data_IF_088189350860
#
_entry.id   IF_088189350860
#
_cell.length_a   1.000
_cell.length_b   1.000
_cell.length_c   1.000
_cell.angle_alpha   90.00
_cell.angle_beta   90.00
_cell.angle_gamma   90.00
#
_symmetry.space_group_name_H-M   'P 1'
#
loop_
_entity.id
_entity.type
_entity.pdbx_description
1 polymer ?
#
# COMPACT_ATOMS: atom_id res chain seq x y z
N UNK A 1 59.78 -2.84 -9.35
CA UNK A 1 60.01 -3.71 -8.81
C UNK A 1 59.33 -4.40 -7.18
N UNK A 2 59.29 -5.49 -7.37
CA UNK A 2 58.91 -6.16 -5.55
C UNK A 2 57.23 -6.22 -5.47
N UNK A 3 56.22 -6.87 -6.56
CA UNK A 3 55.21 -7.56 -5.50
C UNK A 3 55.43 -8.45 -4.79
N UNK A 4 55.10 -7.73 -3.46
CA UNK A 4 54.43 -8.62 -1.91
C UNK A 4 52.83 -8.98 -1.85
N UNK A 5 52.36 -10.10 -2.59
CA UNK A 5 51.61 -11.20 -2.02
C UNK A 5 51.89 -11.16 -0.24
N UNK A 6 50.72 -10.65 0.05
CA UNK A 6 50.50 -11.05 1.26
C UNK A 6 48.61 -11.76 1.19
N UNK A 7 48.93 -13.07 1.08
CA UNK A 7 48.24 -14.25 0.96
C UNK A 7 47.84 -14.84 2.71
N UNK A 8 47.16 -14.11 3.77
CA UNK A 8 47.68 -14.25 4.42
C UNK A 8 45.77 -14.80 4.97
N UNK A 9 45.90 -16.24 5.09
CA UNK A 9 45.58 -17.50 4.87
C UNK A 9 44.10 -17.27 6.78
N UNK A 10 43.12 -16.90 6.70
CA UNK A 10 42.27 -16.84 7.81
C UNK A 10 41.87 -18.43 8.44
N UNK A 11 43.17 -18.68 9.05
CA UNK A 11 42.32 -20.02 9.35
C UNK A 11 41.76 -19.99 10.94
N UNK A 12 40.11 -20.42 10.32
CA UNK A 12 39.08 -20.49 11.27
C UNK A 12 39.04 -22.29 11.64
N UNK A 13 39.86 -22.85 11.46
CA UNK A 13 40.25 -24.43 11.56
C UNK A 13 40.58 -24.85 13.32
N UNK A 14 39.70 -23.92 14.29
CA UNK A 14 40.11 -24.42 15.91
C UNK A 14 38.55 -24.86 15.94
N UNK A 15 38.98 -26.36 15.56
CA UNK A 15 37.58 -27.25 16.14
C UNK A 15 36.46 -27.36 14.68
N UNK A 16 36.54 -28.30 14.29
CA UNK A 16 35.31 -29.02 13.96
C UNK A 16 36.20 -30.12 12.89
N UNK A 17 37.15 -31.19 13.15
CA UNK A 17 37.07 -32.29 12.70
C UNK A 17 35.71 -33.35 13.58
N UNK A 18 34.85 -33.30 12.69
CA UNK A 18 34.16 -34.65 12.65
C UNK A 18 33.35 -34.52 11.24
N UNK A 19 33.74 -35.66 10.64
CA UNK A 19 33.37 -37.02 10.02
C UNK A 19 32.15 -35.90 8.87
N UNK A 20 32.30 -35.69 7.68
CA UNK A 20 31.41 -35.62 6.67
C UNK A 20 30.13 -36.72 6.73
N UNK A 21 29.00 -36.26 7.72
CA UNK A 21 27.76 -36.93 8.17
C UNK A 21 26.76 -36.13 6.90
N UNK A 22 25.59 -36.90 6.05
CA UNK A 22 24.99 -36.60 5.31
C UNK A 22 24.52 -35.14 5.51
N UNK A 23 24.84 -34.20 4.34
CA UNK A 23 23.95 -32.49 4.80
C UNK A 23 22.34 -32.79 5.46
N UNK A 24 22.21 -32.35 6.32
CA UNK A 24 20.88 -32.54 7.36
C UNK A 24 19.80 -31.85 6.22
N UNK A 25 18.85 -32.24 5.21
CA UNK A 25 17.96 -32.21 4.72
C UNK A 25 16.91 -31.01 5.66
N UNK A 26 17.26 -31.16 6.71
CA UNK A 26 16.26 -30.13 7.53
C UNK A 26 16.49 -28.65 7.52
N UNK A 27 15.42 -28.22 7.23
CA UNK A 27 15.74 -26.46 7.20
C UNK A 27 16.10 -25.96 8.53
N UNK A 28 17.17 -24.68 8.33
CA UNK A 28 17.33 -24.10 9.64
C UNK A 28 16.60 -23.22 10.33
N UNK A 29 15.03 -22.66 9.45
CA UNK A 29 14.25 -22.48 10.10
C UNK A 29 13.05 -23.15 9.69
N UNK A 30 12.00 -23.20 9.88
CA UNK A 30 10.74 -23.66 9.54
C UNK A 30 9.30 -23.23 10.72
N UNK A 31 8.61 -22.12 9.80
CA UNK A 31 7.33 -21.99 10.61
C UNK A 31 6.10 -22.53 9.97
N UNK A 32 4.82 -22.73 10.59
CA UNK A 32 3.95 -23.75 10.49
C UNK A 32 2.89 -23.87 10.86
N UNK A 33 2.09 -22.51 10.02
CA UNK A 33 0.55 -22.11 10.66
C UNK A 33 0.73 -21.09 11.07
N UNK A 34 1.47 -20.14 11.39
CA UNK A 34 2.07 -19.12 12.77
C UNK A 34 1.08 -17.98 12.05
N UNK A 35 0.29 -17.60 13.34
CA UNK A 35 -0.82 -17.04 12.79
C UNK A 35 -0.64 -15.51 14.56
N UNK A 36 -0.55 -14.51 14.61
CA UNK A 36 -0.51 -13.31 15.62
C UNK A 36 -0.91 -12.15 15.43
N UNK A 37 -1.38 -11.72 16.72
CA UNK A 37 -2.39 -10.29 16.98
C UNK A 37 -2.00 -9.78 18.31
N UNK A 38 -2.00 -7.97 18.12
CA UNK A 38 -1.70 -7.14 19.21
C UNK A 38 -3.12 -7.01 19.88
N UNK A 39 -3.40 -7.31 21.02
CA UNK A 39 -4.28 -6.83 22.04
C UNK A 39 -6.09 -7.24 21.38
N UNK A 40 -6.02 -8.49 21.17
CA UNK A 40 -7.25 -9.22 20.15
C UNK A 40 -6.83 -8.32 18.68
N UNK A 41 -6.54 -7.79 18.33
CA UNK A 41 -6.71 -7.54 16.48
C UNK A 41 -5.77 -8.36 15.95
N UNK A 42 -5.82 -9.06 15.04
CA UNK A 42 -5.13 -10.31 14.07
C UNK A 42 -4.65 -9.13 13.32
N UNK A 43 -3.43 -9.55 13.19
CA UNK A 43 -1.55 -9.14 12.27
C UNK A 43 -1.67 -9.73 11.06
N UNK A 44 -1.19 -11.33 11.67
CA UNK A 44 -0.20 -12.13 10.62
C UNK A 44 -1.46 -13.20 10.96
N UNK A 45 -1.68 -13.75 9.25
CA UNK A 45 -2.40 -15.19 9.46
C UNK A 45 -1.80 -16.21 8.32
N UNK A 46 -1.99 -17.25 9.48
CA UNK A 46 -1.38 -18.87 8.46
C UNK A 46 0.27 -18.67 7.82
N UNK A 47 0.90 -18.60 8.27
CA UNK A 47 2.28 -18.27 7.89
C UNK A 47 3.04 -19.50 7.66
N UNK A 48 3.49 -19.58 6.57
CA UNK A 48 4.19 -21.05 6.05
C UNK A 48 5.71 -20.60 6.10
N UNK A 49 6.64 -21.11 6.42
CA UNK A 49 7.83 -20.72 5.51
C UNK A 49 8.83 -21.64 6.16
N UNK A 50 9.96 -21.91 5.37
CA UNK A 50 11.11 -22.68 5.54
C UNK A 50 12.03 -21.79 4.89
N UNK A 51 12.96 -22.00 5.79
CA UNK A 51 14.48 -20.84 4.78
C UNK A 51 15.88 -22.22 5.66
N UNK A 52 16.73 -22.84 4.37
CA UNK A 52 17.96 -23.81 4.51
C UNK A 52 19.02 -22.69 5.51
N UNK A 53 20.24 -23.19 5.73
CA UNK A 53 21.47 -22.94 6.15
C UNK A 53 22.05 -22.43 5.00
N UNK A 54 22.37 -20.83 5.13
CA UNK A 54 23.22 -20.44 4.22
C UNK A 54 22.23 -19.10 3.38
N UNK A 55 21.12 -19.82 3.33
CA UNK A 55 20.02 -19.09 2.35
C UNK A 55 20.01 -17.22 2.99
N UNK A 56 19.92 -16.50 1.78
CA UNK A 56 19.76 -15.04 2.01
C UNK A 56 18.14 -14.76 1.40
N UNK A 57 17.27 -13.76 1.89
CA UNK A 57 15.74 -13.75 1.96
C UNK A 57 15.39 -12.61 2.42
N UNK A 58 15.13 -11.77 1.37
CA UNK A 58 14.31 -10.27 1.35
C UNK A 58 13.18 -9.93 1.49
N UNK A 59 12.30 -10.06 2.74
CA UNK A 59 10.96 -9.53 2.94
C UNK A 59 10.58 -8.63 2.23
N UNK A 60 9.87 -8.26 1.65
CA UNK A 60 9.20 -6.94 0.80
C UNK A 60 7.71 -6.86 1.83
N UNK A 61 6.90 -5.87 1.22
CA UNK A 61 5.84 -5.51 1.53
C UNK A 61 5.59 -3.62 2.08
N UNK A 62 4.69 -3.46 1.75
CA UNK A 62 4.09 -1.76 2.33
C UNK A 62 4.55 -1.66 4.07
N UNK A 63 4.55 -0.65 4.55
CA UNK A 63 4.51 -0.16 6.10
C UNK A 63 3.22 -1.19 6.38
N UNK A 64 3.58 -1.58 8.27
CA UNK A 64 2.34 -2.20 8.27
C UNK A 64 1.93 -3.25 7.59
N UNK A 65 2.73 -3.97 7.02
CA UNK A 65 1.80 -5.25 6.69
C UNK A 65 2.75 -6.87 7.68
N UNK A 66 3.58 -6.24 8.14
CA UNK A 66 3.87 -6.96 9.79
C UNK A 66 5.20 -7.63 9.48
N UNK A 67 6.10 -7.09 8.57
CA UNK A 67 7.66 -7.38 8.77
C UNK A 67 8.12 -7.76 9.86
N UNK A 68 8.43 -6.39 10.40
CA UNK A 68 9.07 -6.40 11.74
C UNK A 68 8.71 -7.35 12.81
N UNK A 69 7.10 -7.74 12.61
CA UNK A 69 6.35 -8.49 13.64
C UNK A 69 6.82 -9.81 13.43
N UNK A 70 7.15 -10.15 12.26
CA UNK A 70 7.40 -11.51 12.19
C UNK A 70 9.10 -11.29 12.45
N UNK A 71 9.87 -10.48 12.16
CA UNK A 71 11.15 -10.39 12.78
C UNK A 71 11.09 -11.21 14.02
N UNK A 72 10.13 -10.17 14.65
CA UNK A 72 9.84 -10.55 16.21
C UNK A 72 9.71 -11.43 16.72
N UNK A 73 8.75 -12.41 16.06
CA UNK A 73 8.47 -13.87 16.24
C UNK A 73 9.53 -14.57 16.04
N UNK A 74 10.26 -14.58 15.29
CA UNK A 74 11.58 -15.03 14.66
C UNK A 74 12.77 -15.39 15.80
N UNK A 75 12.80 -13.94 16.03
CA UNK A 75 13.71 -13.71 16.98
C UNK A 75 13.58 -14.03 18.60
N UNK A 76 12.33 -14.80 18.95
CA UNK A 76 11.97 -15.01 20.05
C UNK A 76 11.49 -14.04 20.98
N UNK A 77 11.00 -12.82 20.77
CA UNK A 77 10.86 -11.46 21.41
C UNK A 77 9.13 -11.59 21.74
N UNK A 78 8.46 -12.01 20.69
CA UNK A 78 7.38 -12.20 20.48
C UNK A 78 6.75 -13.58 20.32
N UNK A 79 5.71 -14.38 20.96
CA UNK A 79 5.06 -15.83 20.84
C UNK A 79 4.22 -15.73 19.94
N UNK A 80 4.17 -16.89 19.20
CA UNK A 80 2.75 -16.98 18.20
C UNK A 80 1.58 -17.57 19.12
N UNK A 81 0.51 -16.84 18.59
CA UNK A 81 -0.80 -17.46 19.30
C UNK A 81 -0.99 -18.75 18.57
N UNK A 82 -1.15 -19.09 17.07
CA UNK A 82 -1.48 -20.10 16.88
C UNK A 82 -0.07 -20.70 15.85
N UNK A 83 -0.16 -22.17 15.54
CA UNK A 83 1.15 -22.84 14.78
C UNK A 83 2.49 -22.93 15.46
N UNK A 84 3.38 -23.17 14.81
CA UNK A 84 4.74 -23.70 15.43
C UNK A 84 6.05 -22.72 14.94
N UNK A 85 6.96 -22.71 15.34
CA UNK A 85 8.41 -22.39 14.77
C UNK A 85 9.05 -23.31 15.16
N UNK A 86 10.31 -23.66 14.41
CA UNK A 86 11.61 -24.45 14.58
C UNK A 86 12.71 -23.87 14.40
N UNK A 87 13.48 -23.84 14.74
CA UNK A 87 15.15 -23.52 14.76
C UNK A 87 16.02 -24.88 15.07
N UNK A 88 16.79 -25.16 13.81
CA UNK A 88 17.07 -26.43 13.70
C UNK A 88 16.63 -27.64 14.00
N UNK A 89 15.36 -27.73 13.68
CA UNK A 89 14.03 -28.90 13.53
C UNK A 89 13.69 -29.14 15.38
N UNK A 90 14.56 -27.89 16.24
CA UNK A 90 14.04 -27.61 17.44
C UNK A 90 12.72 -26.63 18.08
N UNK A 91 11.36 -26.98 18.30
CA UNK A 91 10.72 -25.03 19.00
C UNK A 91 11.22 -24.53 19.47
N UNK A 92 11.45 -23.51 18.56
CA UNK A 92 11.85 -22.39 18.99
C UNK A 92 11.82 -21.72 20.66
N UNK A 93 10.72 -21.95 21.32
CA UNK A 93 10.47 -22.00 22.57
C UNK A 93 11.05 -22.39 23.48
N UNK A 94 11.35 -24.23 23.48
CA UNK A 94 12.11 -24.86 23.88
C UNK A 94 14.11 -24.33 23.49
N UNK A 95 14.29 -23.45 23.49
CA UNK A 95 15.73 -22.81 23.32
C UNK A 95 15.69 -21.79 24.26
N UNK A 96 15.28 -21.08 24.98
CA UNK A 96 14.97 -20.05 25.94
C UNK A 96 15.34 -18.86 25.45
N UNK A 97 15.65 -17.94 25.96
CA UNK A 97 15.91 -16.23 25.55
C UNK A 97 17.45 -16.62 25.54
N UNK A 98 18.18 -16.97 26.33
CA UNK A 98 19.97 -17.56 26.19
C UNK A 98 20.73 -17.90 24.67
N UNK A 99 19.44 -19.38 24.63
CA UNK A 99 19.78 -20.19 23.50
C UNK A 99 19.48 -19.96 22.06
N UNK A 100 18.39 -19.15 22.19
CA UNK A 100 17.56 -17.73 20.98
C UNK A 100 18.94 -16.82 20.27
N UNK A 101 19.52 -16.31 21.85
CA UNK A 101 20.35 -15.23 21.38
C UNK A 101 21.90 -15.40 20.85
N UNK A 102 22.28 -16.86 21.27
CA UNK A 102 23.44 -17.72 20.99
C UNK A 102 22.67 -18.16 19.10
N UNK A 103 21.92 -18.06 18.64
CA UNK A 103 21.77 -18.71 17.47
C UNK A 103 21.37 -17.45 16.62
N UNK A 104 20.38 -16.52 16.91
CA UNK A 104 19.81 -15.57 16.49
C UNK A 104 20.13 -14.14 16.53
N UNK A 105 21.23 -13.85 15.56
CA UNK A 105 21.38 -11.96 15.94
C UNK A 105 20.39 -10.92 15.03
N UNK A 106 19.49 -9.98 15.58
CA UNK A 106 19.07 -9.14 15.16
C UNK A 106 19.78 -7.37 14.97
N UNK A 107 19.77 -7.25 13.96
CA UNK A 107 19.97 -5.98 13.34
C UNK A 107 18.75 -4.73 13.24
N UNK A 108 18.54 -4.39 14.36
CA UNK A 108 17.23 -3.43 14.31
C UNK A 108 17.48 -2.43 13.54
N UNK A 109 15.59 -1.27 12.91
CA UNK A 109 16.15 -0.49 12.19
C UNK A 109 16.88 0.47 12.78
N UNK A 110 16.78 1.24 13.87
CA UNK A 110 17.20 1.79 15.11
C UNK A 110 17.63 1.60 15.68
N UNK A 111 19.18 2.07 16.44
CA UNK A 111 19.65 1.86 17.66
C UNK A 111 20.00 2.52 18.67
N UNK A 112 19.12 3.25 19.43
CA UNK A 112 19.45 4.21 20.51
C UNK A 112 19.94 3.83 21.37
N UNK A 113 21.31 4.18 21.68
CA UNK A 113 22.15 4.61 22.86
C UNK A 113 22.33 5.42 24.20
N UNK A 114 21.64 5.08 25.02
CA UNK A 114 21.59 6.47 26.06
C UNK A 114 23.04 6.81 26.62
N UNK A 115 23.73 6.14 26.58
CA UNK A 115 25.34 5.50 27.63
C UNK A 115 26.11 6.03 26.18
N UNK A 116 27.33 7.06 26.00
CA UNK A 116 28.88 7.26 25.69
C UNK A 116 29.72 5.57 25.44
N UNK A 117 29.24 4.49 24.68
CA UNK A 117 29.76 3.74 24.80
C UNK A 117 31.14 3.43 23.63
N UNK A 118 32.28 2.92 23.84
CA UNK A 118 32.84 3.09 22.65
C UNK A 118 32.79 2.13 21.62
N UNK A 119 32.80 2.54 20.31
CA UNK A 119 33.00 1.12 19.27
C UNK A 119 33.36 -0.10 19.50
N UNK A 120 34.54 -0.56 20.39
CA UNK A 120 34.63 -1.83 20.59
C UNK A 120 33.51 -2.37 21.69
N UNK A 121 33.46 -1.50 22.90
CA UNK A 121 32.30 -1.68 23.55
C UNK A 121 31.27 -2.36 23.31
N UNK A 122 30.57 -1.63 22.27
CA UNK A 122 28.87 -1.80 21.48
C UNK A 122 29.09 -2.73 21.02
N UNK A 123 30.31 -3.54 20.19
CA UNK A 123 30.60 -4.80 19.63
C UNK A 123 30.45 -6.20 20.70
N UNK A 124 31.43 -5.72 21.60
CA UNK A 124 31.59 -6.77 22.79
C UNK A 124 30.25 -6.89 23.46
N UNK A 125 28.92 -6.47 23.21
CA UNK A 125 27.36 -6.59 23.85
C UNK A 125 27.17 -7.67 23.07
N UNK A 126 27.68 -8.07 22.23
CA UNK A 126 27.67 -9.25 21.29
C UNK A 126 28.06 -10.50 21.71
N UNK A 127 28.78 -10.66 23.04
CA UNK A 127 29.07 -11.53 23.45
C UNK A 127 28.35 -11.81 24.73
N UNK A 128 27.51 -11.22 25.16
CA UNK A 128 26.88 -11.64 26.88
C UNK A 128 26.05 -12.71 26.28
N UNK A 129 25.20 -12.66 25.62
CA UNK A 129 24.88 -14.46 25.64
C UNK A 129 25.73 -15.61 26.00
N UNK A 130 26.87 -15.43 25.98
CA UNK A 130 27.90 -16.18 25.84
C UNK A 130 28.60 -16.16 27.87
N UNK A 131 28.27 -15.43 27.76
CA UNK A 131 28.81 -14.61 29.26
C UNK A 131 27.97 -15.44 30.65
N UNK A 132 28.61 -15.52 31.90
CA UNK A 132 27.90 -16.75 32.90
C UNK A 132 27.76 -15.12 33.69
N UNK A 133 26.68 -15.16 34.96
CA UNK A 133 26.09 -14.34 35.74
C UNK A 133 27.02 -13.44 36.35
N UNK A 134 28.18 -14.39 36.51
CA UNK A 134 29.58 -13.98 37.13
C UNK A 134 30.57 -14.42 36.78
N UNK A 135 30.21 -14.13 35.54
CA UNK A 135 31.53 -14.39 34.56
C UNK A 135 32.48 -13.38 34.15
N UNK A 136 33.60 -13.53 33.64
CA UNK A 136 34.38 -12.49 33.15
C UNK A 136 34.48 -13.06 31.49
N UNK A 137 34.96 -11.90 30.78
CA UNK A 137 35.12 -12.43 29.48
C UNK A 137 36.66 -13.36 28.88
N UNK A 138 36.33 -14.11 27.88
CA UNK A 138 37.51 -15.25 27.57
C UNK A 138 38.63 -14.44 26.45
N UNK A 139 39.75 -15.21 26.65
CA UNK A 139 40.89 -14.62 25.81
C UNK A 139 40.06 -14.78 24.15
N UNK A 140 38.82 -16.23 24.16
CA UNK A 140 38.35 -16.12 23.00
C UNK A 140 37.45 -15.01 22.66
N UNK A 141 36.58 -14.50 23.69
CA UNK A 141 35.56 -13.29 23.30
C UNK A 141 36.38 -12.19 22.50
N UNK A 142 37.39 -11.86 23.09
CA UNK A 142 38.24 -11.03 22.62
C UNK A 142 38.29 -11.13 21.37
N UNK A 143 39.26 -12.42 20.74
CA UNK A 143 39.32 -12.68 19.57
C UNK A 143 38.20 -12.64 18.40
N UNK A 144 36.68 -13.00 18.99
CA UNK A 144 35.52 -13.18 18.30
C UNK A 144 35.00 -11.44 17.80
N UNK A 145 35.27 -11.03 18.98
CA UNK A 145 35.01 -9.13 18.84
C UNK A 145 36.06 -8.52 17.65
N UNK A 146 37.22 -8.57 17.84
CA UNK A 146 38.25 -8.08 16.96
C UNK A 146 37.97 -8.69 15.45
N UNK A 147 37.48 -9.97 15.12
CA UNK A 147 36.86 -10.79 14.08
C UNK A 147 36.05 -10.07 13.32
N UNK A 148 34.63 -9.59 14.25
CA UNK A 148 34.02 -9.37 13.74
C UNK A 148 34.00 -8.28 13.40
N UNK A 149 34.94 -6.75 14.35
CA UNK A 149 35.26 -5.74 13.92
C UNK A 149 36.22 -5.92 12.83
N UNK A 150 37.02 -6.36 12.19
CA UNK A 150 37.47 -6.66 10.85
C UNK A 150 36.45 -7.27 9.68
N UNK A 151 36.07 -8.07 10.02
CA UNK A 151 34.74 -8.20 8.88
C UNK A 151 34.02 -7.22 8.44
N UNK A 152 33.76 -6.42 9.63
CA UNK A 152 32.89 -5.06 9.35
C UNK A 152 33.70 -3.86 8.79
N UNK A 153 34.87 -3.96 8.97
CA UNK A 153 35.91 -2.39 8.30
C UNK A 153 35.99 -1.65 9.20
N UNK A 154 35.47 -1.71 10.82
CA UNK A 154 35.28 -0.96 11.73
C UNK A 154 36.39 -0.73 12.40
N UNK A 155 37.16 -1.83 12.34
CA UNK A 155 38.80 -1.79 13.63
C UNK A 155 39.09 -0.34 13.84
N UNK A 156 39.33 0.41 13.07
CA UNK A 156 40.06 2.16 12.84
C UNK A 156 38.99 2.86 13.57
N UNK A 157 37.99 2.21 14.10
CA UNK A 157 36.73 3.01 14.80
C UNK A 157 36.83 2.50 16.12
N UNK A 158 37.55 1.67 16.71
CA UNK A 158 37.67 1.07 17.92
C UNK A 158 37.01 1.70 19.08
N UNK A 159 38.19 2.84 18.86
CA UNK A 159 38.05 4.12 20.46
C UNK A 159 36.78 4.99 20.58
N UNK A 160 36.63 4.82 19.09
CA UNK A 160 35.31 6.12 18.75
C UNK A 160 34.11 5.98 19.91
N UNK A 161 33.54 7.31 20.39
CA UNK A 161 32.17 6.74 20.74
C UNK A 161 31.04 6.68 19.63
N UNK A 162 30.50 5.64 19.80
CA UNK A 162 29.29 5.31 19.21
C UNK A 162 28.01 5.77 18.79
N UNK A 163 27.68 7.01 19.41
CA UNK A 163 27.34 8.00 19.45
C UNK A 163 27.63 9.32 17.84
N UNK A 164 28.69 9.60 17.85
CA UNK A 164 29.41 10.22 16.74
C UNK A 164 29.98 9.96 15.89
N UNK A 165 29.57 8.47 15.16
CA UNK A 165 29.44 8.04 14.03
C UNK A 165 28.25 8.30 13.16
N UNK A 166 28.95 8.30 11.70
CA UNK A 166 28.08 8.55 10.48
C UNK A 166 27.08 7.49 10.84
N UNK A 167 25.67 7.74 10.00
CA UNK A 167 24.38 6.38 10.14
C UNK A 167 25.26 4.80 9.67
N UNK A 168 26.39 5.44 8.70
CA UNK A 168 26.83 4.33 7.74
C UNK A 168 28.02 3.65 8.40
N UNK A 169 28.69 4.18 9.62
CA UNK A 169 29.60 3.90 10.50
C UNK A 169 28.59 2.92 11.25
N UNK A 170 27.69 3.37 11.84
CA UNK A 170 27.04 3.06 13.17
C UNK A 170 26.60 1.87 12.97
N UNK A 171 25.54 1.33 11.32
CA UNK A 171 25.24 -0.05 10.91
C UNK A 171 26.34 -0.23 10.63
N UNK A 172 26.98 -0.37 10.19
CA UNK A 172 28.46 -1.52 10.40
C UNK A 172 28.30 -1.77 11.79
N UNK A 173 28.83 -1.05 12.87
CA UNK A 173 28.84 -1.30 14.40
C UNK A 173 28.31 -2.58 14.82
N UNK A 174 26.72 -2.20 14.38
CA UNK A 174 25.61 -2.79 14.94
C UNK A 174 25.50 -3.94 14.41
N UNK A 175 25.79 -4.28 12.66
CA UNK A 175 26.31 -5.37 12.17
C UNK A 175 27.43 -6.28 12.76
N UNK A 176 28.74 -5.75 13.32
CA UNK A 176 29.42 -6.23 13.86
C UNK A 176 29.02 -6.24 15.26
N UNK A 177 28.38 -6.13 15.91
CA UNK A 177 27.64 -6.37 17.29
C UNK A 177 27.24 -7.70 17.32
N UNK A 178 25.68 -7.42 15.67
CA UNK A 178 25.63 -9.04 15.71
C UNK A 178 25.90 -10.36 15.26
N UNK A 179 27.36 -10.07 14.58
CA UNK A 179 28.49 -11.34 14.25
C UNK A 179 29.29 -11.49 15.49
N UNK A 180 29.59 -10.72 16.53
CA UNK A 180 29.97 -11.08 17.25
C UNK A 180 29.41 -11.94 18.05
N UNK A 181 28.22 -12.28 18.02
CA UNK A 181 27.11 -13.63 18.48
C UNK A 181 27.69 -14.92 17.50
N UNK A 182 28.11 -15.00 17.04
CA UNK A 182 28.13 -15.95 15.80
C UNK A 182 27.21 -16.58 15.70
N UNK A 183 26.00 -15.66 14.79
CA UNK A 183 24.52 -16.35 15.13
C UNK A 183 24.75 -17.53 13.79
N UNK A 184 23.87 -18.27 13.78
CA UNK A 184 23.23 -19.19 12.46
C UNK A 184 22.26 -18.81 12.05
N UNK A 185 21.31 -17.81 12.06
CA UNK A 185 20.23 -16.81 11.62
C UNK A 185 20.86 -14.98 11.82
N UNK A 186 20.98 -14.33 10.95
CA UNK A 186 20.79 -13.27 11.02
C UNK A 186 19.64 -12.80 10.46
N UNK A 187 18.83 -11.69 11.15
CA UNK A 187 17.75 -11.11 10.94
C UNK A 187 18.18 -9.57 11.03
N UNK A 188 17.53 -9.02 9.83
CA UNK A 188 17.42 -7.73 9.48
C UNK A 188 16.73 -6.83 9.05
N UNK A 189 16.35 -5.69 10.24
CA UNK A 189 15.38 -4.71 9.94
C UNK A 189 15.13 -3.83 9.35
N UNK A 190 15.28 -3.66 7.92
CA UNK A 190 15.46 -2.29 7.32
C UNK A 190 16.64 -1.78 7.46
N UNK A 191 18.03 -2.72 7.15
CA UNK A 191 19.39 -2.11 7.63
C UNK A 191 20.19 -1.35 6.47
N UNK A 192 18.83 -0.74 5.75
CA UNK A 192 19.62 0.38 4.43
C UNK A 192 18.57 1.94 5.00
N UNK A 193 17.40 1.66 5.63
CA UNK A 193 16.71 2.77 6.08
C UNK A 193 17.68 4.23 6.37
N UNK A 194 17.41 5.23 5.85
CA UNK A 194 17.89 6.50 6.54
C UNK A 194 19.15 6.78 5.91
N UNK A 195 20.36 5.94 5.29
CA UNK A 195 21.57 5.70 4.27
C UNK A 195 21.33 6.27 3.12
N UNK A 196 22.36 7.13 2.67
CA UNK A 196 22.73 7.61 1.62
C UNK A 196 22.93 6.38 0.69
N UNK A 197 22.33 6.49 -0.89
CA UNK A 197 22.82 5.16 -1.46
C UNK A 197 24.16 4.85 -1.44
N UNK A 198 25.91 4.72 -1.57
CA UNK A 198 26.20 5.04 -1.26
C UNK A 198 26.40 3.84 -0.34
N UNK A 199 26.28 4.08 1.24
CA UNK A 199 26.28 3.19 2.58
C UNK A 199 24.95 2.33 2.20
N UNK A 200 23.85 2.26 1.48
CA UNK A 200 23.42 1.54 1.62
C UNK A 200 23.78 -0.19 0.61
N UNK A 201 24.37 0.34 -0.43
CA UNK A 201 25.06 -0.36 -1.24
C UNK A 201 26.15 -1.30 -0.41
N UNK A 202 27.30 -0.51 -0.22
CA UNK A 202 28.16 -1.14 0.88
C UNK A 202 27.98 -1.71 2.52
N UNK A 203 26.74 -1.69 2.77
CA UNK A 203 25.62 -2.52 3.67
C UNK A 203 25.23 -3.85 3.35
N UNK A 204 24.58 -3.85 1.70
CA UNK A 204 24.30 -4.99 1.42
C UNK A 204 25.33 -6.07 0.68
N UNK A 205 26.37 -5.39 0.21
CA UNK A 205 27.58 -5.92 -0.08
C UNK A 205 28.46 -6.16 0.93
N UNK A 206 28.69 -6.00 1.98
CA UNK A 206 28.80 -6.80 3.31
C UNK A 206 28.01 -7.89 3.74
N UNK A 207 26.63 -7.52 3.76
CA UNK A 207 25.92 -8.84 4.02
C UNK A 207 26.13 -9.92 2.97
N UNK A 208 26.17 -9.69 2.00
CA UNK A 208 26.55 -11.08 0.66
C UNK A 208 27.93 -11.20 0.99
N UNK A 209 28.82 -10.72 1.59
CA UNK A 209 29.79 -11.39 1.36
C UNK A 209 30.23 -11.99 3.24
N UNK A 210 29.13 -11.69 4.35
CA UNK A 210 29.17 -12.40 5.47
C UNK A 210 28.53 -13.62 5.10
N UNK A 211 27.30 -13.67 4.15
CA UNK A 211 26.93 -14.46 3.65
C UNK A 211 27.78 -15.82 3.17
N UNK A 212 27.79 -15.35 1.87
CA UNK A 212 29.12 -16.05 1.53
C UNK A 212 30.26 -16.75 1.92
N UNK A 213 30.89 -16.00 3.14
CA UNK A 213 32.57 -15.68 3.40
C UNK A 213 32.03 -16.91 4.88
N UNK A 214 30.92 -16.45 5.34
CA UNK A 214 30.75 -17.17 7.12
C UNK A 214 29.44 -18.06 6.82
N UNK A 215 29.07 -18.48 5.88
CA UNK A 215 27.49 -19.22 5.62
C UNK A 215 26.37 -18.77 6.43
N UNK A 216 26.58 -17.56 6.91
CA UNK A 216 25.18 -16.65 7.82
C UNK A 216 24.32 -16.81 6.84
N UNK A 217 23.04 -17.55 7.38
CA UNK A 217 21.71 -17.25 7.00
C UNK A 217 21.40 -15.79 6.95
N UNK A 218 20.59 -15.41 6.18
CA UNK A 218 20.44 -13.93 6.33
C UNK A 218 18.86 -13.79 5.96
N UNK A 219 17.75 -13.57 6.61
CA UNK A 219 16.16 -12.54 6.76
C UNK A 219 16.33 -11.20 6.69
N UNK A 220 15.90 -10.36 6.06
CA UNK A 220 15.92 -8.82 5.81
C UNK A 220 15.08 -8.30 5.53
N UNK A 221 14.30 -7.49 6.10
CA UNK A 221 12.84 -6.80 5.57
C UNK A 221 13.49 -5.70 4.61
N UNK A 222 13.19 -5.21 3.80
CA UNK A 222 13.59 -4.38 2.81
C UNK A 222 12.61 -3.67 2.46
N UNK A 223 12.94 -1.99 1.81
CA UNK A 223 11.77 -1.20 1.66
C UNK A 223 11.51 -1.38 0.04
N UNK A 224 13.12 -1.06 -0.06
CA UNK A 224 13.68 -0.63 -1.71
C UNK A 224 13.45 -2.00 -2.76
N UNK A 225 12.25 -2.30 -3.37
CA UNK A 225 12.32 -3.77 -4.18
C UNK A 225 13.13 -3.45 -5.43
N UNK A 226 14.13 -2.84 -5.92
CA UNK A 226 15.58 -2.65 -6.77
C UNK A 226 16.53 -3.19 -6.32
N UNK A 227 16.97 -2.59 -5.24
CA UNK A 227 18.21 -3.12 -3.90
C UNK A 227 17.89 -4.60 -3.57
N UNK A 228 16.52 -4.71 -3.07
CA UNK A 228 16.34 -6.33 -3.06
C UNK A 228 16.01 -7.31 -4.01
N UNK A 229 16.07 -6.58 -5.06
CA UNK A 229 16.30 -8.25 -6.58
C UNK A 229 17.29 -7.99 -6.63
N UNK A 230 18.11 -6.81 -6.52
CA UNK A 230 20.08 -7.26 -6.93
C UNK A 230 20.55 -7.80 -5.86
N UNK A 231 20.12 -8.30 -4.58
CA UNK A 231 20.89 -8.19 -3.48
C UNK A 231 20.51 -9.44 -2.96
N UNK A 232 19.40 -10.05 -3.48
CA UNK A 232 18.48 -10.95 -2.82
C UNK A 232 17.93 -12.66 -3.42
N UNK A 233 18.65 -13.45 -3.59
CA UNK A 233 18.32 -14.39 -4.48
C UNK A 233 17.01 -15.20 -4.57
N UNK A 234 16.69 -14.60 -3.34
CA UNK A 234 15.17 -15.05 -3.16
C UNK A 234 14.14 -14.14 -2.16
N UNK A 235 12.93 -13.99 -2.34
CA UNK A 235 12.28 -12.82 -2.14
C UNK A 235 11.10 -12.75 -1.45
N UNK A 236 10.69 -13.15 -0.60
CA UNK A 236 9.10 -13.28 0.24
C UNK A 236 8.29 -11.56 0.26
N UNK A 237 7.36 -11.74 -0.71
CA UNK A 237 6.20 -10.86 -0.62
C UNK A 237 4.99 -10.54 -0.01
N UNK A 238 4.74 -9.88 1.10
CA UNK A 238 4.51 -10.02 2.25
C UNK A 238 3.72 -9.15 2.70
N UNK A 239 2.39 -9.30 3.45
CA UNK A 239 0.81 -8.84 3.43
C UNK A 239 0.35 -9.25 4.27
N UNK A 240 0.52 -8.82 5.39
CA UNK A 240 0.08 -9.86 6.93
C UNK A 240 -0.11 -10.96 6.79
N UNK A 241 0.50 -11.85 5.69
CA UNK A 241 0.51 -12.96 4.94
C UNK A 241 1.45 -13.54 4.03
N UNK A 242 2.34 -13.87 3.49
CA UNK A 242 3.08 -14.59 2.27
C UNK A 242 2.04 -14.60 1.20
N UNK A 243 2.67 -13.43 0.84
CA UNK A 243 1.93 -13.51 -0.66
C UNK A 243 2.55 -14.42 -2.07
N UNK A 244 3.58 -14.12 -2.00
CA UNK A 244 4.53 -15.14 -2.99
C UNK A 244 5.99 -14.92 -2.27
N UNK A 245 6.67 -16.24 -2.55
CA UNK A 245 7.76 -16.57 -1.69
C UNK A 245 8.89 -17.81 -3.55
N UNK A 246 9.37 -17.05 -3.56
CA UNK A 246 10.32 -17.38 -5.24
C UNK A 246 11.39 -16.06 -5.24
N UNK A 247 12.07 -16.61 -6.50
CA UNK A 247 13.19 -15.74 -7.22
C UNK A 247 12.77 -14.06 -7.32
N UNK A 248 13.48 -13.39 -7.76
CA UNK A 248 13.16 -12.04 -7.86
C UNK A 248 11.88 -11.94 -8.87
N UNK A 249 12.13 -12.15 -10.35
CA UNK A 249 11.24 -12.96 -11.25
C UNK A 249 10.01 -12.93 -11.10
N UNK A 250 9.61 -14.16 -10.21
CA UNK A 250 8.42 -14.15 -10.10
C UNK A 250 7.88 -13.81 -8.95
N UNK A 251 8.35 -12.83 -8.04
CA UNK A 251 7.56 -12.04 -7.33
C UNK A 251 7.56 -10.72 -7.21
N UNK A 252 8.44 -10.00 -8.55
CA UNK A 252 8.59 -8.93 -8.94
C UNK A 252 7.43 -8.47 -10.50
N UNK A 253 6.49 -9.68 -10.05
CA UNK A 253 5.15 -9.34 -10.77
C UNK A 253 4.62 -8.08 -10.72
N UNK A 254 4.15 -7.24 -11.79
CA UNK A 254 3.72 -6.14 -11.97
C UNK A 254 2.06 -6.29 -11.36
N UNK A 255 1.56 -7.34 -11.23
CA UNK A 255 0.28 -7.47 -10.89
C UNK A 255 0.07 -7.78 -9.34
N UNK A 256 1.33 -8.46 -8.94
CA UNK A 256 1.34 -8.98 -7.37
C UNK A 256 1.60 -7.52 -6.98
N UNK A 257 2.48 -6.91 -7.59
CA UNK A 257 2.91 -5.94 -6.59
C UNK A 257 2.09 -4.60 -6.93
N UNK A 258 1.07 -4.52 -7.65
CA UNK A 258 -0.24 -3.74 -7.89
C UNK A 258 -1.20 -4.20 -6.59
N UNK A 259 -1.61 -5.49 -6.33
CA UNK A 259 -2.16 -6.41 -5.29
C UNK A 259 -2.30 -5.30 -4.33
N UNK A 260 -0.54 -6.28 -3.87
CA UNK A 260 0.21 -5.76 -2.38
C UNK A 260 0.65 -4.33 -2.09
N UNK A 261 0.90 -3.44 -2.80
CA UNK A 261 1.71 -1.75 -2.90
C UNK A 261 0.21 -0.56 -3.01
N UNK A 262 -0.78 -1.19 -4.05
CA UNK A 262 -2.16 -0.34 -4.75
C UNK A 262 -1.57 0.53 -6.14
N UNK A 263 -0.50 0.35 -6.38
CA UNK A 263 0.30 1.17 -7.23
C UNK A 263 0.53 0.10 -8.85
N UNK A 264 0.64 0.98 -9.80
CA UNK A 264 0.77 0.17 -10.92
C UNK A 264 2.32 0.71 -11.57
N UNK A 265 2.93 -0.42 -12.03
CA UNK A 265 4.65 -0.42 -12.01
C UNK A 265 5.09 -1.14 -13.02
N UNK A 266 6.13 -0.62 -13.90
CA UNK A 266 6.56 -1.78 -15.15
C UNK A 266 7.78 -2.51 -14.07
N UNK A 267 8.09 -3.47 -14.41
CA UNK A 267 9.25 -4.22 -14.36
C UNK A 267 10.00 -5.01 -15.69
N UNK A 268 11.07 -4.02 -16.07
CA UNK A 268 12.36 -5.07 -16.63
C UNK A 268 13.64 -4.65 -16.38
N UNK A 269 14.31 -5.51 -17.04
CA UNK A 269 15.64 -5.17 -17.01
C UNK A 269 16.12 -3.73 -17.70
N UNK A 270 16.83 -3.33 -17.14
CA UNK A 270 17.62 -1.55 -17.96
C UNK A 270 18.43 -2.05 -18.98
N UNK A 271 18.75 -1.14 -19.52
CA UNK A 271 19.88 -1.37 -20.64
C UNK A 271 21.35 -1.25 -20.18
N UNK A 272 22.56 -2.47 -19.79
CA UNK A 272 23.22 -2.39 -18.83
C UNK A 272 23.26 -3.06 -17.73
N UNK A 273 21.93 -3.44 -17.45
CA UNK A 273 21.78 -4.03 -15.99
C UNK A 273 21.85 -5.64 -16.10
N UNK A 274 21.92 -6.54 -15.41
CA UNK A 274 21.97 -7.67 -15.20
C UNK A 274 20.57 -8.06 -14.04
N UNK A 275 20.10 -7.30 -13.54
CA UNK A 275 19.21 -7.49 -12.54
C UNK A 275 17.91 -6.54 -12.69
N UNK A 276 16.61 -7.17 -12.10
CA UNK A 276 15.17 -6.47 -12.58
C UNK A 276 14.95 -5.17 -12.20
N UNK A 277 14.69 -4.60 -12.82
CA UNK A 277 14.41 -2.97 -12.23
C UNK A 277 12.81 -2.92 -11.96
N UNK A 278 12.21 -2.45 -11.13
CA UNK A 278 10.60 -1.54 -10.86
C UNK A 278 10.78 -0.43 -10.69
N UNK A 279 10.30 0.07 -11.60
CA UNK A 279 9.84 1.51 -12.19
C UNK A 279 8.89 2.21 -12.14
N UNK A 280 8.06 3.13 -11.97
CA UNK A 280 6.96 4.25 -11.62
C UNK A 280 6.60 3.94 -13.51
N UNK A 281 4.82 3.50 -13.01
CA UNK A 281 4.41 3.38 -14.79
C UNK A 281 4.40 4.74 -15.80
N UNK A 282 4.60 4.14 -16.66
CA UNK A 282 4.97 5.38 -17.86
C UNK A 282 4.20 6.50 -18.12
N UNK A 283 4.63 7.33 -19.20
CA UNK A 283 3.68 8.78 -19.19
C UNK A 283 2.54 8.64 -19.71
N UNK A 284 2.48 7.58 -20.61
CA UNK A 284 1.15 7.30 -21.05
C UNK A 284 0.20 6.53 -20.16
N UNK A 285 0.87 5.35 -19.60
CA UNK A 285 0.23 4.98 -18.52
C UNK A 285 -0.85 5.67 -17.51
N UNK A 286 0.15 6.58 -16.74
CA UNK A 286 -0.36 7.75 -16.15
C UNK A 286 -1.00 8.88 -16.73
N UNK A 287 -1.06 9.37 -18.01
CA UNK A 287 -1.97 9.96 -18.54
C UNK A 287 -3.22 8.93 -18.95
N UNK A 288 -3.18 7.59 -19.00
CA UNK A 288 -4.72 6.68 -19.10
C UNK A 288 -5.31 6.98 -17.72
N UNK A 289 -4.48 6.75 -16.57
CA UNK A 289 -5.01 6.32 -15.66
C UNK A 289 -5.61 8.08 -14.85
N UNK A 290 -4.39 8.85 -14.92
CA UNK A 290 -5.18 10.20 -15.30
C UNK A 290 -6.97 10.82 -15.84
N UNK A 291 -6.66 10.30 -16.92
CA UNK A 291 -7.80 10.69 -17.54
C UNK A 291 -8.78 9.93 -17.09
N UNK A 292 -8.63 8.14 -16.77
CA UNK A 292 -9.95 7.62 -16.29
C UNK A 292 -10.15 8.29 -14.87
N UNK A 293 -8.48 8.98 -14.25
CA UNK A 293 -9.92 9.26 -12.76
C UNK A 293 -10.28 10.32 -12.93
N UNK A 294 -9.77 11.65 -14.15
CA UNK A 294 -10.49 12.86 -14.32
C UNK A 294 -11.45 12.68 -15.13
N UNK A 295 -12.09 11.75 -15.67
CA UNK A 295 -13.34 11.44 -16.12
C UNK A 295 -14.62 11.92 -15.66
N UNK A 296 -15.35 12.38 -15.86
CA UNK A 296 -16.45 12.74 -14.77
C UNK A 296 -17.38 11.66 -15.00
N UNK A 297 -17.77 10.88 -13.79
CA UNK A 297 -18.83 9.80 -13.82
C UNK A 297 -20.04 10.47 -13.26
N UNK A 298 -20.03 11.96 -12.76
CA UNK A 298 -21.10 12.23 -12.27
C UNK A 298 -21.66 13.07 -13.18
N UNK A 299 -23.26 12.96 -14.24
CA UNK A 299 -23.53 14.31 -14.43
C UNK A 299 -24.91 14.60 -13.77
N UNK A 300 -24.84 16.11 -14.23
CA UNK A 300 -25.96 17.30 -13.59
C UNK A 300 -26.75 17.66 -14.33
N UNK A 301 -27.94 17.16 -14.59
CA UNK A 301 -28.72 17.99 -15.04
C UNK A 301 -30.08 18.88 -14.21
N UNK A 302 -29.60 20.08 -14.51
CA UNK A 302 -30.26 21.38 -13.68
C UNK A 302 -30.81 22.44 -14.37
N UNK A 303 -31.12 24.03 -14.02
CA UNK A 303 -31.28 24.81 -14.69
C UNK A 303 -32.37 25.66 -13.70
N UNK A 304 -32.29 27.10 -13.69
CA UNK A 304 -33.36 27.81 -13.51
C UNK A 304 -32.75 27.89 -11.65
N UNK A 305 -31.42 27.85 -11.67
CA UNK A 305 -30.58 27.69 -9.90
C UNK A 305 -31.07 26.23 -9.43
N UNK A 306 -31.68 25.35 -9.90
CA UNK A 306 -31.81 24.29 -9.23
C UNK A 306 -30.72 23.54 -8.97
N UNK A 307 -29.81 23.53 -9.55
CA UNK A 307 -28.57 22.92 -9.45
C UNK A 307 -27.15 23.45 -8.52
N UNK A 308 -27.48 24.88 -7.90
CA UNK A 308 -26.48 25.87 -7.22
C UNK A 308 -25.65 24.96 -6.22
N UNK A 309 -27.08 24.19 -5.01
CA UNK A 309 -26.19 23.74 -3.64
C UNK A 309 -25.56 22.46 -3.96
N UNK A 310 -25.94 21.60 -4.91
CA UNK A 310 -25.52 20.36 -5.27
C UNK A 310 -24.15 20.52 -6.28
N UNK A 311 -24.04 21.15 -6.76
CA UNK A 311 -22.57 21.99 -7.79
C UNK A 311 -22.02 22.23 -6.81
N UNK A 312 -21.67 22.84 -5.81
CA UNK A 312 -20.84 23.58 -5.13
C UNK A 312 -20.47 21.97 -3.83
N UNK A 313 -21.68 21.60 -3.01
CA UNK A 313 -21.13 20.19 -2.28
C UNK A 313 -20.38 19.27 -3.38
N UNK A 314 -20.83 19.25 -4.06
CA UNK A 314 -19.96 18.17 -5.09
C UNK A 314 -18.25 18.83 -5.44
N UNK A 315 -17.85 19.76 -5.54
CA UNK A 315 -16.67 20.73 -6.19
C UNK A 315 -16.59 20.78 -4.15
N UNK A 316 -17.02 20.76 -3.35
CA UNK A 316 -16.05 20.94 -2.02
C UNK A 316 -15.69 19.26 -1.68
N UNK A 317 -16.70 18.40 -2.14
CA UNK A 317 -16.05 16.89 -2.01
C UNK A 317 -15.38 16.44 -3.08
N UNK A 318 -14.52 17.27 -3.46
CA UNK A 318 -13.49 16.74 -4.89
C UNK A 318 -14.08 15.97 -5.84
N UNK A 319 -15.31 15.74 -6.13
CA UNK A 319 -16.33 14.90 -6.73
C UNK A 319 -16.20 15.64 -8.31
N UNK A 320 -15.56 14.91 -9.21
CA UNK A 320 -15.79 15.51 -10.45
C UNK A 320 -17.14 15.51 -11.34
N UNK A 321 -17.82 16.60 -12.08
CA UNK A 321 -19.15 16.22 -12.74
C UNK A 321 -18.74 16.91 -13.65
N UNK A 322 -19.71 16.45 -14.88
CA UNK A 322 -20.17 17.40 -15.99
C UNK A 322 -21.90 18.06 -15.64
N UNK A 323 -22.04 18.98 -16.38
CA UNK A 323 -23.60 19.77 -16.33
C UNK A 323 -23.71 19.91 -17.79
N UNK A 324 -25.41 19.95 -18.03
CA UNK A 324 -25.90 20.09 -19.01
C UNK A 324 -26.99 19.72 -19.70
N UNK A 325 -27.78 20.26 -20.77
CA UNK A 325 -26.95 21.03 -21.34
C UNK A 325 -27.95 22.26 -20.41
N UNK A 326 -27.42 23.35 -20.13
CA UNK A 326 -27.78 24.64 -19.52
C UNK A 326 -27.47 25.36 -20.53
N UNK A 327 -28.62 26.46 -20.51
CA UNK A 327 -28.43 27.68 -21.34
C UNK A 327 -27.55 29.31 -20.70
N UNK A 328 -26.82 29.68 -21.70
CA UNK A 328 -26.50 30.91 -21.00
C UNK A 328 -26.82 31.65 -20.83
N UNK A 329 -26.47 32.47 -19.41
CA UNK A 329 -27.22 33.44 -18.76
C UNK A 329 -28.02 32.78 -17.70
N UNK A 330 -28.43 31.21 -17.60
CA UNK A 330 -28.72 30.92 -16.47
C UNK A 330 -27.66 30.74 -15.07
N UNK A 331 -28.34 31.18 -14.25
CA UNK A 331 -27.56 30.74 -12.87
C UNK A 331 -26.50 29.67 -12.64
N UNK A 332 -27.26 28.33 -13.22
CA UNK A 332 -26.43 27.33 -13.19
C UNK A 332 -25.70 27.07 -14.36
N UNK A 333 -25.60 27.47 -15.08
CA UNK A 333 -24.39 27.48 -16.42
C UNK A 333 -23.59 28.37 -15.76
N UNK A 334 -23.15 29.90 -15.28
CA UNK A 334 -22.47 30.52 -14.83
C UNK A 334 -21.55 29.69 -13.42
N UNK A 335 -22.22 29.06 -12.95
CA UNK A 335 -21.91 28.30 -11.85
C UNK A 335 -21.02 26.85 -12.19
N UNK A 336 -21.73 26.53 -13.16
CA UNK A 336 -21.21 25.17 -13.81
C UNK A 336 -19.58 25.34 -14.38
N UNK A 337 -19.88 26.53 -15.13
CA UNK A 337 -18.36 26.58 -15.99
C UNK A 337 -17.53 27.05 -14.81
N UNK A 338 -17.66 27.13 -13.83
CA UNK A 338 -16.39 27.08 -12.69
C UNK A 338 -16.16 26.42 -12.29
N UNK A 339 -17.18 24.85 -11.98
CA UNK A 339 -17.02 23.53 -10.50
C UNK A 339 -17.19 22.78 -11.26
N UNK A 340 -17.84 22.40 -12.70
CA UNK A 340 -17.83 21.49 -13.58
C UNK A 340 -16.66 21.40 -14.69
N UNK A 341 -16.02 19.89 -14.58
CA UNK A 341 -14.97 19.41 -15.44
C UNK A 341 -15.20 19.39 -17.25
N UNK A 342 -17.02 19.48 -17.45
CA UNK A 342 -17.50 19.90 -18.47
C UNK A 342 -18.73 20.05 -18.88
N UNK A 343 -18.83 21.65 -19.52
CA UNK A 343 -20.39 21.98 -19.46
C UNK A 343 -20.94 21.60 -20.74
N UNK A 344 -22.43 21.25 -20.98
CA UNK A 344 -22.85 20.77 -21.87
C UNK A 344 -23.80 22.63 -21.78
N UNK A 345 -23.40 23.19 -23.39
CA UNK A 345 -24.00 24.66 -22.90
C UNK A 345 -25.19 24.91 -24.36
N UNK A 346 -26.17 25.77 -24.19
CA UNK A 346 -26.50 25.88 -24.71
C UNK A 346 -27.44 27.18 -25.50
N UNK A 347 -27.77 28.34 -26.59
CA UNK A 347 -27.68 29.29 -26.40
C UNK A 347 -29.07 29.78 -25.49
N UNK A 348 -29.12 31.37 -25.31
CA UNK A 348 -29.55 32.08 -24.30
C UNK A 348 -30.86 32.16 -24.69
N UNK A 349 -31.48 31.37 -23.61
CA UNK A 349 -33.72 31.44 -24.07
C UNK A 349 -33.97 30.52 -25.18
N UNK A 350 -32.99 29.50 -25.91
CA UNK A 350 -33.16 28.79 -26.67
C UNK A 350 -33.63 27.28 -26.22
N UNK A 351 -34.71 26.86 -26.84
CA UNK A 351 -34.66 25.29 -26.54
C UNK A 351 -33.68 24.42 -26.77
N UNK A 352 -33.50 23.26 -26.24
CA UNK A 352 -32.58 22.77 -26.08
C UNK A 352 -32.23 21.75 -27.84
N UNK A 353 -31.13 22.43 -28.39
CA UNK A 353 -30.89 21.62 -29.79
C UNK A 353 -30.05 20.67 -29.85
N UNK A 354 -30.35 19.61 -30.66
CA UNK A 354 -30.12 18.33 -31.71
C UNK A 354 -28.79 17.71 -30.96
N UNK A 355 -27.66 19.19 -31.14
CA UNK A 355 -26.38 18.88 -31.05
C UNK A 355 -25.50 19.00 -29.61
N UNK A 356 -26.60 19.96 -28.32
CA UNK A 356 -26.63 19.74 -27.33
C UNK A 356 -27.56 18.44 -26.81
N UNK A 357 -28.43 17.45 -27.28
CA UNK A 357 -28.89 16.88 -26.96
C UNK A 357 -27.57 15.03 -26.97
N UNK A 358 -26.87 15.72 -28.16
CA UNK A 358 -26.03 14.67 -28.33
C UNK A 358 -24.81 14.53 -27.42
N UNK A 359 -24.76 15.43 -27.32
CA UNK A 359 -23.52 15.46 -26.16
C UNK A 359 -23.74 15.54 -24.66
N UNK A 360 -25.35 15.37 -24.27
CA UNK A 360 -25.65 14.72 -23.48
C UNK A 360 -25.81 13.51 -23.57
N UNK A 361 -26.59 12.83 -24.10
CA UNK A 361 -26.39 11.27 -24.65
C UNK A 361 -24.97 11.10 -24.32
N UNK A 362 -23.39 11.50 -24.84
CA UNK A 362 -22.21 11.06 -25.18
C UNK A 362 -21.76 11.09 -23.46
N UNK A 363 -22.46 12.07 -22.98
CA UNK A 363 -21.79 12.54 -20.98
C UNK A 363 -22.42 11.31 -20.44
N UNK A 364 -23.95 11.06 -21.02
CA UNK A 364 -24.85 9.83 -20.35
C UNK A 364 -24.03 8.55 -20.35
N UNK A 365 -23.29 8.37 -21.55
CA UNK A 365 -22.75 7.10 -21.69
C UNK A 365 -21.28 6.51 -21.07
N UNK A 366 -21.08 7.51 -20.44
CA UNK A 366 -19.72 7.70 -19.90
C UNK A 366 -20.45 8.07 -18.79
N UNK A 367 -20.89 8.45 -18.15
CA UNK A 367 -21.73 8.60 -16.43
C UNK A 367 -22.18 7.57 -15.92
N UNK A 368 -21.80 7.09 -14.70
CA UNK A 368 -22.08 6.19 -13.93
C UNK A 368 -23.35 6.58 -12.66
N UNK A 369 -23.66 7.83 -12.49
CA UNK A 369 -24.45 8.39 -11.73
C UNK A 369 -25.20 9.78 -12.92
N UNK A 370 -26.41 9.77 -12.88
CA UNK A 370 -27.24 11.37 -13.24
C UNK A 370 -28.20 11.65 -12.17
N UNK A 371 -27.55 13.07 -11.55
CA UNK A 371 -28.12 13.05 -10.95
C UNK A 371 -29.55 14.53 -11.67
N UNK A 372 -30.90 14.64 -11.19
CA UNK A 372 -31.57 15.01 -11.65
C UNK A 372 -32.19 16.67 -10.86
N UNK A 373 -31.52 17.58 -10.81
CA UNK A 373 -31.73 18.70 -9.98
C UNK A 373 -33.71 19.08 -10.17
N UNK A 374 -33.99 19.70 -9.43
CA UNK A 374 -35.92 20.11 -9.40
C UNK A 374 -36.03 21.55 -10.31
N UNK A 375 -35.48 21.02 -11.65
CA UNK A 375 -35.52 22.15 -12.84
C UNK A 375 -36.99 22.76 -13.30
N UNK A 376 -38.16 23.58 -13.36
CA UNK A 376 -38.85 23.49 -14.70
C UNK A 376 -38.91 22.87 -15.62
N UNK A 377 -39.84 21.84 -15.85
CA UNK A 377 -39.56 21.41 -17.25
C UNK A 377 -40.74 21.82 -18.49
N UNK A 378 -40.51 22.33 -19.58
CA UNK A 378 -41.55 22.45 -20.58
C UNK A 378 -40.82 21.85 -21.23
N UNK A 379 -41.51 22.57 -22.71
CA UNK A 379 -41.33 22.49 -24.38
C UNK A 379 -39.84 22.32 -24.91
N UNK A 380 -39.42 23.48 -24.04
CA UNK A 380 -37.39 23.64 -24.78
C UNK A 380 -36.54 22.26 -24.11
N UNK A 381 -36.62 21.90 -23.10
CA UNK A 381 -36.05 21.47 -21.99
C UNK A 381 -36.80 19.58 -22.27
N UNK A 382 -37.75 19.47 -22.49
CA UNK A 382 -38.86 18.24 -22.41
C UNK A 382 -37.44 17.41 -22.93
N UNK A 383 -36.88 17.53 -23.90
CA UNK A 383 -36.32 16.20 -24.43
C UNK A 383 -34.78 16.28 -23.61
N UNK A 384 -34.19 16.75 -22.49
CA UNK A 384 -33.29 16.48 -21.42
C UNK A 384 -33.85 15.17 -20.50
N UNK A 385 -35.50 15.72 -20.37
CA UNK A 385 -35.96 14.54 -19.37
C UNK A 385 -36.31 13.53 -20.02
N UNK A 386 -36.53 13.31 -21.66
CA UNK A 386 -36.81 11.90 -22.32
C UNK A 386 -34.91 11.33 -22.20
N UNK A 387 -34.03 12.06 -22.70
CA UNK A 387 -32.49 11.37 -22.44
C UNK A 387 -32.41 10.72 -21.39
N UNK A 388 -32.72 11.89 -19.58
CA UNK A 388 -32.61 11.12 -18.61
C UNK A 388 -33.57 9.54 -18.43
N UNK A 389 -34.57 9.82 -18.63
CA UNK A 389 -35.34 8.34 -18.63
C UNK A 389 -34.90 7.23 -19.63
N UNK A 390 -34.16 7.19 -20.95
CA UNK A 390 -33.48 6.45 -21.69
C UNK A 390 -32.26 5.63 -20.91
N UNK A 391 -31.42 7.03 -20.11
CA UNK A 391 -30.37 6.45 -19.40
C UNK A 391 -30.82 5.52 -18.19
N UNK A 392 -31.36 5.68 -17.73
CA UNK A 392 -32.19 4.68 -16.32
C UNK A 392 -32.97 3.46 -16.82
N UNK A 393 -33.11 3.51 -17.67
CA UNK A 393 -33.57 2.24 -18.37
C UNK A 393 -32.54 1.59 -19.14
N UNK A 394 -31.16 2.23 -19.29
CA UNK A 394 -30.31 1.57 -20.02
C UNK A 394 -29.50 1.05 -18.47
N UNK A 395 -29.37 1.20 -17.61
CA UNK A 395 -28.65 0.89 -16.53
C UNK A 395 -27.95 2.20 -15.76
N UNK A 396 -27.89 3.71 -16.07
CA UNK A 396 -27.36 4.37 -15.86
C UNK A 396 -28.18 4.72 -13.66
N UNK A 397 -27.36 4.99 -13.00
CA UNK A 397 -28.20 5.25 -11.55
C UNK A 397 -28.65 6.40 -11.52
N UNK A 398 -30.33 6.96 -11.40
CA UNK A 398 -30.41 8.28 -11.14
C UNK A 398 -30.87 8.41 -10.14
N UNK A 399 -30.36 9.65 -9.57
CA UNK A 399 -30.89 10.35 -8.38
C UNK A 399 -31.36 11.47 -8.51
N UNK A 400 -32.93 11.81 -7.75
CA UNK A 400 -33.84 13.10 -7.91
C UNK A 400 -33.05 13.56 -6.48
N UNK A 401 -32.88 14.90 -7.14
CA UNK A 401 -32.95 15.55 -5.96
C UNK A 401 -34.19 16.57 -5.44
N UNK A 402 -34.75 16.34 -4.28
CA UNK A 402 -36.04 17.32 -4.33
C UNK A 402 -35.87 17.67 -2.95
N UNK A 403 -35.51 18.64 -2.37
CA UNK A 403 -35.13 19.06 -1.12
C UNK A 403 -36.41 19.67 -0.14
N UNK A 404 -36.65 19.36 1.00
CA UNK A 404 -37.18 19.10 2.10
C UNK A 404 -38.20 20.87 1.82
N UNK A 405 -39.50 20.96 1.70
CA UNK A 405 -39.84 21.54 1.27
C UNK A 405 -40.61 22.19 -0.09
N UNK A 406 -40.49 21.49 -1.01
CA UNK A 406 -41.24 21.37 -1.96
C UNK A 406 -42.63 19.99 -2.44
N UNK A 407 -42.35 19.41 -1.19
CA UNK A 407 -43.42 17.87 -1.31
C UNK A 407 -45.18 19.36 -0.72
N UNK A 408 -44.62 20.10 -0.15
CA UNK A 408 -45.50 20.45 1.39
C UNK A 408 -46.97 20.48 1.05
N UNK A 409 -47.24 20.84 0.12
CA UNK A 409 -48.83 21.74 -0.61
C UNK A 409 -50.15 20.56 -0.81
N UNK A 410 -49.97 19.73 -1.65
CA UNK A 410 -50.76 19.07 -2.47
C UNK A 410 -50.75 17.53 -1.88
N UNK A 411 -51.63 16.95 -0.74
CA UNK A 411 -51.76 15.64 -0.34
C UNK A 411 -53.51 15.44 -0.75
N UNK A 412 -53.51 14.92 -2.27
CA UNK A 412 -54.81 14.42 -3.11
C UNK A 412 -54.75 12.72 -2.81
N UNK A 413 -55.97 12.24 -2.57
CA UNK A 413 -56.48 10.92 -2.15
C UNK A 413 -55.61 10.09 -3.12
N UNK A 414 -55.04 10.33 -4.23
CA UNK A 414 -53.88 9.35 -5.03
C UNK A 414 -53.30 8.86 -4.77
N UNK A 415 -52.33 9.27 -3.34
CA UNK A 415 -51.30 8.95 -2.79
C UNK A 415 -50.97 7.33 -1.53
N UNK A 416 -52.01 6.53 -2.59
CA UNK A 416 -52.17 5.12 -1.60
C UNK A 416 -51.28 4.14 -1.78
N UNK A 417 -50.20 4.55 -2.73
CA UNK A 417 -49.28 3.41 -3.14
C UNK A 417 -47.79 4.14 -2.71
N UNK A 418 -46.73 3.19 -2.81
CA UNK A 418 -45.53 3.99 -2.75
C UNK A 418 -44.63 4.60 -3.27
N UNK A 419 -45.17 4.66 -4.85
CA UNK A 419 -44.87 4.37 -5.98
C UNK A 419 -45.63 6.38 -6.11
N UNK A 420 -46.40 6.48 -5.70
CA UNK A 420 -47.86 7.67 -5.47
C UNK A 420 -46.76 9.06 -4.11
N UNK A 421 -46.19 8.19 -3.38
CA UNK A 421 -45.43 8.76 -2.30
C UNK A 421 -44.03 9.74 -2.94
N UNK A 422 -43.71 8.56 -3.80
CA UNK A 422 -42.37 8.97 -3.98
C UNK A 422 -42.28 9.78 -5.57
N UNK A 423 -43.03 10.00 -6.34
CA UNK A 423 -43.61 10.75 -7.38
C UNK A 423 -43.88 11.97 -6.74
N UNK A 424 -45.01 12.12 -5.64
CA UNK A 424 -45.33 13.36 -4.70
C UNK A 424 -43.78 14.20 -3.77
N UNK A 425 -42.77 13.13 -3.52
CA UNK A 425 -41.66 14.10 -3.15
C UNK A 425 -40.47 14.65 -4.09
N UNK A 426 -41.07 14.22 -5.95
CA UNK A 426 -40.49 15.08 -6.11
C UNK A 426 -40.76 16.10 -6.68
N UNK A 427 -41.72 16.52 -6.73
CA UNK A 427 -42.38 17.69 -6.89
C UNK A 427 -42.62 17.83 -8.06
N UNK A 428 -42.67 17.32 -8.95
CA UNK A 428 -42.43 17.13 -10.60
C UNK A 428 -43.78 18.01 -10.77
N UNK A 429 -45.17 17.53 -10.32
CA UNK A 429 -46.69 17.87 -10.62
C UNK A 429 -46.69 19.37 -10.53
N UNK A 430 -46.05 20.25 -9.60
CA UNK A 430 -45.91 21.74 -9.71
C UNK A 430 -45.11 22.18 -11.01
N UNK A 431 -43.97 21.54 -11.68
CA UNK A 431 -43.18 22.27 -12.29
C UNK A 431 -42.84 21.74 -13.30
N UNK A 432 -43.75 20.80 -14.25
CA UNK A 432 -44.61 20.38 -15.31
C UNK A 432 -45.22 20.96 -16.12
N UNK A 433 -45.18 21.51 -16.91
CA UNK A 433 -45.58 22.70 -18.06
C UNK A 433 -45.64 22.05 -19.44
N UNK A 434 -45.75 20.68 -19.34
CA UNK A 434 -45.46 20.36 -20.60
C UNK A 434 -46.99 19.50 -20.99
N UNK A 435 -47.73 19.62 -20.11
CA UNK A 435 -49.68 18.77 -19.89
C UNK A 435 -49.62 17.37 -19.61
N UNK A 436 -48.38 17.05 -18.94
CA UNK A 436 -48.41 15.55 -17.98
C UNK A 436 -46.82 14.88 -18.71
N UNK A 437 -46.38 15.30 -20.05
CA UNK A 437 -45.35 14.59 -20.03
C UNK A 437 -44.19 14.23 -19.76
N UNK A 438 -43.47 15.56 -19.10
CA UNK A 438 -42.93 15.35 -17.69
C UNK A 438 -42.67 14.46 -16.32
N UNK A 439 -44.42 14.94 -15.89
CA UNK A 439 -44.47 13.56 -14.32
C UNK A 439 -44.42 12.16 -15.38
N UNK A 440 -45.11 11.72 -16.91
CA UNK A 440 -45.08 10.20 -16.89
C UNK A 440 -43.12 10.25 -17.26
N UNK A 441 -42.72 10.70 -17.91
CA UNK A 441 -41.06 10.20 -17.51
C UNK A 441 -40.43 10.69 -16.64
N UNK A 442 -40.83 10.57 -15.14
CA UNK A 442 -40.30 11.04 -14.13
C UNK A 442 -40.83 9.56 -13.42
N UNK A 443 -42.19 9.24 -13.50
CA UNK A 443 -42.65 8.16 -13.19
C UNK A 443 -41.89 7.25 -14.09
N UNK A 444 -41.96 7.01 -15.20
CA UNK A 444 -40.59 5.82 -15.72
C UNK A 444 -39.67 5.64 -15.25
N UNK A 445 -38.62 6.82 -14.62
CA UNK A 445 -37.13 6.91 -13.96
C UNK A 445 -37.85 5.88 -12.83
N UNK A 446 -38.58 6.30 -12.23
CA UNK A 446 -38.68 5.92 -10.41
C UNK A 446 -38.73 4.23 -10.70
N UNK A 447 -39.88 4.04 -11.66
CA UNK A 447 -39.88 2.17 -11.70
C UNK A 447 -38.39 1.97 -12.44
N UNK A 448 -38.11 2.44 -12.60
CA UNK A 448 -36.41 1.61 -13.49
C UNK A 448 -35.66 1.82 -12.49
N UNK A 449 -35.82 2.53 -11.28
CA UNK A 449 -34.91 2.23 -10.28
C UNK A 449 -34.50 3.46 -9.54
N UNK A 450 -34.70 4.57 -9.90
CA UNK A 450 -34.70 6.28 -9.53
C UNK A 450 -34.89 6.56 -8.09
N UNK A 451 -33.99 7.06 -7.47
CA UNK A 451 -33.82 7.16 -5.97
C UNK A 451 -34.41 8.47 -6.07
N UNK A 452 -35.08 9.11 -4.67
CA UNK A 452 -35.08 10.20 -4.75
C UNK A 452 -34.27 11.21 -3.45
N UNK A 453 -33.94 11.86 -2.97
CA UNK A 453 -33.07 12.17 -2.12
C UNK A 453 -33.54 13.69 -1.64
N UNK A 454 -33.35 14.76 -0.33
CA UNK A 454 -34.06 15.32 0.24
C UNK A 454 -33.12 16.43 0.74
N UNK A 455 -31.56 15.57 0.63
CA UNK A 455 -30.47 16.40 1.60
C UNK A 455 -29.33 16.36 0.62
N UNK A 456 -28.50 17.55 0.40
CA UNK A 456 -27.44 17.38 0.30
C UNK A 456 -26.64 16.35 -0.07
N UNK A 457 -26.50 16.16 1.94
CA UNK A 457 -25.58 15.55 2.21
C UNK A 457 -25.76 13.99 1.82
N UNK A 458 -26.83 13.27 1.56
CA UNK A 458 -27.19 12.01 1.50
C UNK A 458 -26.88 12.12 -0.07
N UNK A 459 -27.12 12.94 -0.98
CA UNK A 459 -26.75 13.20 -2.61
C UNK A 459 -25.32 13.03 -2.59
N UNK A 460 -24.45 13.57 -1.54
CA UNK A 460 -22.99 13.66 -1.82
C UNK A 460 -22.56 12.31 -1.10
N UNK A 461 -22.87 11.44 -0.34
CA UNK A 461 -23.22 10.09 0.11
C UNK A 461 -23.20 9.19 -1.23
N UNK A 462 -24.26 9.49 -1.73
CA UNK A 462 -24.02 8.15 -3.01
C UNK A 462 -23.72 9.06 -4.09
N UNK A 463 -23.10 9.79 -4.29
CA UNK A 463 -22.74 10.14 -5.26
C UNK A 463 -21.07 9.67 -5.16
N UNK A 464 -20.71 9.69 -3.99
CA UNK A 464 -19.20 8.60 -3.42
C UNK A 464 -18.61 7.83 -4.15
N UNK A 465 -20.21 6.83 -4.46
CA UNK A 465 -19.69 5.61 -4.41
C UNK A 465 -19.97 5.32 -6.04
N UNK A 466 -19.93 6.12 -6.70
CA UNK A 466 -20.04 6.04 -8.16
C UNK A 466 -18.47 6.84 -8.60
N UNK A 467 -18.12 7.87 -7.97
CA UNK A 467 -16.68 8.49 -8.17
C UNK A 467 -15.57 7.87 -8.15
#
# INVERSE_FOLDING_TARGET
MKKRNSETLFNLSGARKESESPQSTAPLLEIDGVSFGYDGHPLLYDIHMRVNAGEMVGLLGPNGSGKTTLLRLISGVLHPQQGRMLLQGRDLQAWGRRGIARRIAVVPQELHVPFAFTVEEMVNLGRTPFIGLLGSRSKQDANIVQEAMQSTEITPLARRIFNELSGGERQRVVIAMALAQQPSLLLLDEPTSHLDIKYQIEILELVQQLNHRLGVTVIAAMHDLNLAARYFPRLLLFQRGIIADDSPAEVLDPQLLRRVYGVNVQVGILRGATHLSVLPPGEEEQEIEREKRSRPRVHLMAGGGSGELLMRALADAHIPFTAGALNIGDSDHALATRLAGEVITEQPYAPISTAALEQVRASLTRASLLVLCPMPVGPGNLALLQEAASAAKRGVAVLMFAPAGTASQAATEESQTAEGTLLQRTGIAMRDYTKGEGLKLVQEMLQAGARVVDSVGEAIQIAKQYS
#
